data_IF_977677742319
#
_entry.id   IF_977677742319
#
_cell.length_a   1.000
_cell.length_b   1.000
_cell.length_c   1.000
_cell.angle_alpha   90.00
_cell.angle_beta   90.00
_cell.angle_gamma   90.00
#
_symmetry.space_group_name_H-M   'P 1'
#
loop_
_entity.id
_entity.type
_entity.pdbx_description
1 polymer ?
#
# COMPACT_ATOMS: atom_id res chain seq x y z
N UNK A 1 -14.37 3.46 10.07
CA UNK A 1 -13.26 3.56 8.83
C UNK A 1 -13.47 2.06 8.50
N UNK A 2 -14.09 1.68 7.03
CA UNK A 2 -13.95 -0.01 6.41
C UNK A 2 -12.08 0.33 5.13
N UNK A 3 -11.76 -1.01 5.78
CA UNK A 3 -11.02 -1.35 4.94
C UNK A 3 -10.85 -2.00 4.03
N UNK A 4 -10.28 -2.49 2.61
CA UNK A 4 -11.06 -3.65 1.77
C UNK A 4 -9.53 -3.98 1.47
N UNK A 5 -8.80 -5.33 1.41
CA UNK A 5 -7.52 -5.51 0.83
C UNK A 5 -8.04 -5.78 -0.83
N UNK A 6 -7.09 -5.70 -1.55
CA UNK A 6 -7.23 -5.65 -2.87
C UNK A 6 -6.61 -6.35 -3.51
N UNK A 7 -5.63 -7.11 -3.09
CA UNK A 7 -4.78 -8.20 -2.70
C UNK A 7 -2.93 -7.53 -3.25
N UNK A 8 -1.97 -8.21 -2.99
CA UNK A 8 -0.82 -8.01 -3.16
C UNK A 8 -0.61 -6.88 -1.88
N UNK A 9 0.21 -5.44 -2.34
CA UNK A 9 0.14 -4.35 -1.47
C UNK A 9 -0.93 -3.88 -1.55
N UNK A 10 -2.29 -3.70 -2.71
CA UNK A 10 -3.29 -2.92 -2.50
C UNK A 10 -4.41 -3.35 -1.47
N UNK A 11 -4.77 -1.23 -1.19
CA UNK A 11 -5.87 -1.12 -0.30
C UNK A 11 -6.45 -0.32 -0.63
N UNK A 12 -7.85 -0.10 -0.09
CA UNK A 12 -9.25 0.58 0.17
C UNK A 12 -9.41 0.79 1.15
N UNK A 13 -9.44 1.75 1.80
CA UNK A 13 -9.54 2.98 2.99
C UNK A 13 -11.02 3.68 2.37
N UNK A 14 -11.90 2.99 3.21
CA UNK A 14 -13.40 4.30 3.33
C UNK A 14 -13.81 5.01 4.07
N UNK A 15 -13.82 6.19 4.32
CA UNK A 15 -14.22 6.79 5.67
C UNK A 15 -14.97 8.19 5.48
N UNK A 16 -16.09 8.56 5.99
CA UNK A 16 -16.73 9.67 5.74
C UNK A 16 -17.14 10.09 4.29
N UNK A 17 -17.43 8.64 3.59
CA UNK A 17 -17.43 9.32 1.91
C UNK A 17 -16.25 9.36 0.91
N UNK A 18 -14.66 9.57 1.97
CA UNK A 18 -13.89 9.37 1.20
C UNK A 18 -13.04 8.44 1.04
N UNK A 19 -12.39 7.66 0.00
CA UNK A 19 -12.15 6.47 -0.66
C UNK A 19 -10.47 7.31 -1.11
N UNK A 20 -9.49 6.38 -0.33
CA UNK A 20 -8.77 6.51 -0.24
C UNK A 20 -8.04 4.98 -0.73
N UNK A 21 -6.78 4.74 -2.26
CA UNK A 21 -6.20 3.94 -2.17
C UNK A 21 -5.14 4.04 -2.27
N UNK A 22 -3.99 2.94 -1.77
CA UNK A 22 -2.67 2.61 -1.54
C UNK A 22 -2.31 1.36 -2.65
N UNK A 23 -1.47 1.54 -3.61
CA UNK A 23 -1.08 0.70 -4.10
C UNK A 23 -1.99 0.01 -4.74
N UNK A 24 -2.45 0.22 -5.62
CA UNK A 24 -3.30 -0.72 -6.04
C UNK A 24 -3.39 -1.29 -7.11
N UNK A 25 -3.13 -2.65 -7.59
CA UNK A 25 -2.66 -3.89 -8.37
C UNK A 25 -3.77 -4.66 -8.92
N UNK A 26 -4.61 -4.25 -9.76
CA UNK A 26 -5.72 -4.88 -10.45
C UNK A 26 -5.82 -5.38 -11.53
N UNK A 27 -4.45 -5.48 -12.58
CA UNK A 27 -4.20 -6.27 -13.58
C UNK A 27 -3.15 -7.58 -13.51
N UNK A 28 -2.89 -7.67 -14.59
CA UNK A 28 -2.11 -9.00 -14.82
C UNK A 28 -0.32 -8.86 -15.60
N UNK A 29 -0.29 -7.38 -15.49
CA UNK A 29 1.15 -6.33 -16.12
C UNK A 29 2.36 -7.59 -15.76
N UNK A 30 2.22 -7.57 -14.61
CA UNK A 30 3.77 -7.91 -13.61
C UNK A 30 4.15 -9.72 -14.96
N UNK A 31 2.58 -10.42 -15.37
CA UNK A 31 2.86 -11.19 -15.59
C UNK A 31 3.39 -11.19 -17.27
N UNK A 32 3.48 -10.10 -17.99
CA UNK A 32 4.18 -9.69 -19.31
C UNK A 32 5.33 -9.40 -19.31
N UNK A 33 6.02 -8.89 -17.71
CA UNK A 33 7.31 -8.86 -17.70
C UNK A 33 8.32 -9.97 -16.67
N UNK A 34 7.72 -10.71 -16.20
CA UNK A 34 7.94 -12.01 -15.10
C UNK A 34 6.82 -12.86 -15.51
N UNK A 35 6.96 -13.75 -16.55
CA UNK A 35 5.50 -15.22 -15.97
C UNK A 35 5.31 -15.77 -15.38
N UNK A 36 6.70 -16.20 -14.57
CA UNK A 36 6.03 -16.48 -12.89
C UNK A 36 5.67 -15.97 -12.42
N UNK A 37 4.97 -14.93 -12.24
CA UNK A 37 4.58 -13.42 -11.32
C UNK A 37 3.39 -13.46 -11.83
N UNK A 38 2.59 -14.80 -12.49
CA UNK A 38 1.01 -14.05 -13.09
C UNK A 38 0.04 -14.20 -11.79
N UNK A 39 -0.96 -13.24 -11.28
CA UNK A 39 -2.07 -13.44 -10.69
C UNK A 39 -2.75 -15.05 -11.22
N UNK A 40 -2.97 -15.51 -9.66
CA UNK A 40 -3.52 -16.71 -9.29
C UNK A 40 -4.87 -16.30 -8.85
N UNK A 41 -5.12 -15.24 -7.92
CA UNK A 41 -6.35 -14.85 -7.67
C UNK A 41 -7.11 -13.61 -8.90
N UNK A 42 -8.30 -13.59 -9.83
CA UNK A 42 -8.91 -12.89 -10.50
C UNK A 42 -8.98 -11.59 -10.35
N UNK A 43 -8.97 -10.67 -10.73
CA UNK A 43 -9.44 -9.18 -10.48
C UNK A 43 -11.03 -9.15 -10.69
N UNK A 44 -11.12 -8.19 -9.14
CA UNK A 44 -12.85 -8.37 -9.15
C UNK A 44 -12.57 -6.55 -9.69
N UNK A 45 -12.83 -6.94 -11.12
CA UNK A 45 -12.91 -6.05 -11.60
C UNK A 45 -14.43 -4.74 -10.93
N UNK A 46 -15.11 -4.45 -10.71
CA UNK A 46 -15.72 -3.82 -9.25
C UNK A 46 -14.99 -2.56 -8.77
N UNK A 47 -13.82 -3.15 -8.35
CA UNK A 47 -12.77 -2.15 -7.46
C UNK A 47 -12.06 -1.31 -8.76
N UNK A 48 -12.20 -1.69 -10.21
CA UNK A 48 -11.64 -0.82 -11.10
C UNK A 48 -12.65 0.93 -11.37
N UNK A 49 -13.81 0.34 -11.08
CA UNK A 49 -14.86 1.34 -11.16
C UNK A 49 -15.05 1.86 -10.49
N UNK A 50 -14.36 2.17 -8.96
CA UNK A 50 -13.82 3.03 -7.85
C UNK A 50 -13.23 4.34 -8.30
N UNK A 51 -14.51 5.54 -7.80
CA UNK A 51 -13.04 6.82 -8.06
C UNK A 51 -12.61 7.37 -6.55
N UNK A 52 -11.03 7.08 -7.14
CA UNK A 52 -10.83 7.18 -5.00
C UNK A 52 -10.47 8.49 -5.15
N UNK A 53 -10.72 9.48 -3.97
CA UNK A 53 -10.30 10.74 -3.51
C UNK A 53 -8.89 10.99 -3.45
N UNK A 54 -7.93 9.87 -2.74
CA UNK A 54 -6.86 10.13 -2.65
C UNK A 54 -5.66 8.78 -3.22
N UNK A 55 -4.73 9.12 -4.23
CA UNK A 55 -4.06 7.86 -4.02
C UNK A 55 -2.87 8.27 -3.47
N UNK A 56 -2.15 6.32 -2.81
CA UNK A 56 -1.01 6.56 -2.74
C UNK A 56 0.15 5.72 -3.00
N UNK A 57 1.36 6.21 -3.74
CA UNK A 57 2.18 5.11 -4.25
C UNK A 57 3.51 5.29 -3.62
N UNK A 58 3.62 4.16 -2.88
CA UNK A 58 4.98 4.05 -1.95
C UNK A 58 6.08 3.80 -3.14
N UNK A 59 5.45 3.07 -3.85
CA UNK A 59 7.22 3.04 -4.56
C UNK A 59 6.90 2.86 -6.34
N UNK A 60 7.59 2.63 -6.86
CA UNK A 60 7.87 2.83 -8.86
C UNK A 60 7.89 1.35 -9.07
N UNK A 61 7.83 0.07 -8.50
CA UNK A 61 7.22 -1.45 -9.00
C UNK A 61 6.12 -1.66 -9.43
N UNK A 62 6.13 -2.26 -10.87
CA UNK A 62 4.68 -2.39 -11.23
C UNK A 62 3.99 -2.61 -10.59
N UNK A 63 3.89 -4.08 -9.66
CA UNK A 63 2.54 -4.52 -8.55
C UNK A 63 2.11 -3.54 -7.69
N UNK A 64 3.35 -2.33 -7.65
CA UNK A 64 2.05 -0.97 -6.57
C UNK A 64 2.17 0.38 -8.05
N UNK A 65 2.59 0.25 -8.69
CA UNK A 65 2.89 1.98 -9.62
C UNK A 65 2.06 1.19 -11.00
N UNK A 66 1.16 0.39 -11.42
CA UNK A 66 0.69 -0.31 -12.26
C UNK A 66 0.03 0.75 -13.26
N UNK A 67 0.38 0.98 -14.18
CA UNK A 67 -0.37 2.16 -15.45
C UNK A 67 -1.78 1.11 -16.22
N UNK A 68 -1.91 -0.09 -16.29
CA UNK A 68 -2.81 -1.10 -16.41
C UNK A 68 -4.40 -0.65 -15.26
N UNK A 69 -3.84 -0.24 -14.20
CA UNK A 69 -4.90 -0.50 -13.22
C UNK A 69 -4.90 1.15 -12.90
N UNK A 70 -4.01 1.82 -13.31
CA UNK A 70 -3.96 3.36 -12.50
C UNK A 70 -4.76 3.79 -14.22
N UNK A 71 -4.92 3.80 -15.29
CA UNK A 71 -5.88 4.16 -16.16
C UNK A 71 -7.34 4.30 -16.01
N UNK A 72 -7.51 3.67 -15.16
CA UNK A 72 -9.20 3.84 -14.44
C UNK A 72 -9.34 4.47 -13.11
N UNK A 73 -8.14 5.19 -13.12
CA UNK A 73 -7.91 6.26 -11.40
C UNK A 73 -8.27 7.70 -12.48
N UNK A 74 -7.00 7.84 -12.72
CA UNK A 74 -6.21 8.84 -13.40
C UNK A 74 -6.52 9.60 -15.01
N UNK A 75 -7.82 9.81 -15.24
CA UNK A 75 -8.01 9.88 -16.70
C UNK A 75 -8.74 11.81 -16.66
N UNK A 76 -9.26 12.15 -17.69
CA UNK A 76 -9.47 13.55 -18.15
C UNK A 76 -10.73 14.11 -16.98
N UNK A 77 -11.23 13.26 -16.90
CA UNK A 77 -12.46 13.26 -16.15
C UNK A 77 -12.48 13.49 -14.15
N UNK A 78 -10.74 12.82 -13.82
CA UNK A 78 -10.77 12.70 -12.68
C UNK A 78 -10.30 13.92 -12.00
N UNK A 79 -10.56 13.80 -10.13
CA UNK A 79 -9.71 15.35 -9.88
C UNK A 79 -9.28 14.51 -8.39
N UNK A 80 -8.21 13.84 -8.11
CA UNK A 80 -7.43 12.52 -7.50
C UNK A 80 -6.21 13.54 -6.61
N UNK A 81 -6.12 13.19 -5.35
CA UNK A 81 -5.05 13.68 -4.90
C UNK A 81 -4.14 12.38 -5.13
N UNK A 82 -3.08 12.42 -5.66
CA UNK A 82 -1.48 11.89 -5.96
C UNK A 82 -0.82 11.96 -5.19
N UNK A 83 -0.26 11.48 -3.87
CA UNK A 83 0.74 10.82 -3.04
C UNK A 83 1.31 10.13 -3.19
N UNK A 84 2.98 10.32 -3.88
CA UNK A 84 3.58 9.60 -4.58
C UNK A 84 4.82 9.55 -4.31
N UNK A 85 5.56 8.49 -3.54
CA UNK A 85 7.24 8.63 -3.83
C UNK A 85 8.22 9.04 -4.89
N UNK A 86 9.45 9.25 -4.97
CA UNK A 86 10.10 10.76 -6.30
C UNK A 86 9.81 9.77 -7.52
N UNK A 87 10.29 8.43 -7.48
CA UNK A 87 10.18 7.39 -8.61
C UNK A 87 8.57 7.33 -9.46
N UNK A 88 7.93 6.81 -8.01
CA UNK A 88 6.36 6.50 -8.89
C UNK A 88 5.92 7.99 -9.43
N UNK A 89 6.28 9.27 -8.38
CA UNK A 89 5.42 10.49 -8.60
C UNK A 89 6.06 10.72 -10.08
N UNK A 90 7.22 10.56 -10.96
CA UNK A 90 8.29 10.29 -11.94
C UNK A 90 7.17 9.98 -13.00
N UNK A 91 6.85 8.48 -12.85
CA UNK A 91 6.20 7.72 -13.81
C UNK A 91 4.67 8.18 -14.01
N UNK A 92 3.96 8.05 -12.84
CA UNK A 92 2.27 9.14 -13.05
C UNK A 92 2.41 10.13 -14.04
N UNK A 93 3.47 11.25 -13.17
CA UNK A 93 3.69 12.34 -14.41
C UNK A 93 3.62 12.11 -15.61
N UNK A 94 4.39 11.50 -16.02
CA UNK A 94 4.86 11.31 -17.40
C UNK A 94 3.51 10.68 -18.19
N UNK A 95 2.77 9.88 -17.24
CA UNK A 95 1.95 9.01 -18.27
C UNK A 95 0.81 9.67 -18.16
N UNK A 96 0.48 10.62 -16.77
CA UNK A 96 -1.03 11.12 -16.23
C UNK A 96 -0.98 12.48 -15.94
N UNK A 97 -0.20 13.18 -16.48
CA UNK A 97 0.19 14.68 -16.00
C UNK A 97 -0.77 15.75 -16.62
N UNK A 98 -0.83 15.32 -17.72
CA UNK A 98 -2.05 16.54 -18.61
C UNK A 98 -2.93 16.35 -17.98
N UNK A 99 -3.31 15.42 -16.65
CA UNK A 99 -5.15 15.67 -16.31
C UNK A 99 -5.10 16.28 -14.79
N UNK A 100 -6.24 16.92 -14.40
CA UNK A 100 -6.35 17.91 -12.92
C UNK A 100 -6.01 17.15 -12.05
N UNK A 101 -5.44 15.96 -12.17
CA UNK A 101 -5.28 15.34 -10.61
C UNK A 101 -4.15 16.53 -9.87
N UNK A 102 -4.00 16.27 -8.90
CA UNK A 102 -3.38 17.13 -7.98
C UNK A 102 -1.95 16.05 -7.22
N UNK A 103 -0.78 16.09 -8.14
CA UNK A 103 0.07 15.21 -7.62
C UNK A 103 1.21 15.89 -7.13
N UNK A 104 1.22 15.14 -5.72
CA UNK A 104 2.27 15.57 -4.45
C UNK A 104 3.44 14.18 -4.52
N UNK A 105 4.68 15.06 -4.94
CA UNK A 105 5.95 14.50 -4.32
C UNK A 105 5.96 14.33 -2.91
N UNK A 106 5.47 12.76 -2.26
CA UNK A 106 5.54 12.23 -1.19
C UNK A 106 6.61 11.76 -0.83
N UNK A 107 7.72 12.24 -0.66
CA UNK A 107 9.12 11.78 0.01
C UNK A 107 8.91 11.32 1.68
N UNK A 108 9.84 10.10 2.18
CA UNK A 108 10.40 10.49 3.45
C UNK A 108 10.06 11.48 3.84
N UNK A 109 9.71 11.89 5.34
CA UNK A 109 9.36 13.03 6.33
C UNK A 109 8.28 14.03 5.47
N UNK A 110 7.95 13.56 4.32
CA UNK A 110 6.97 15.00 3.75
C UNK A 110 6.12 14.42 4.78
N UNK A 111 4.82 15.66 5.23
CA UNK A 111 3.51 15.59 5.94
C UNK A 111 2.61 16.02 4.86
N UNK A 112 1.23 15.52 4.20
CA UNK A 112 0.10 16.09 4.20
C UNK A 112 -1.22 16.33 4.77
N UNK A 113 -2.17 16.85 4.45
CA UNK A 113 -3.49 16.62 4.74
C UNK A 113 -4.12 17.17 3.40
N UNK A 114 -5.08 15.89 3.06
CA UNK A 114 -6.40 16.17 2.32
C UNK A 114 -7.70 15.20 2.85
N UNK A 115 -8.76 16.51 2.84
CA UNK A 115 -9.68 15.99 3.20
C UNK A 115 -9.81 16.11 4.59
N UNK A 116 -9.35 16.37 5.82
CA UNK A 116 -8.83 16.10 7.19
C UNK A 116 -8.41 15.15 7.84
N UNK A 117 -7.82 13.92 6.30
CA UNK A 117 -7.10 12.60 6.57
C UNK A 117 -5.68 13.45 6.88
N UNK A 118 -4.74 12.93 7.66
CA UNK A 118 -2.98 13.22 7.56
C UNK A 118 -2.46 11.94 7.07
N UNK A 119 -1.53 12.34 6.20
CA UNK A 119 -0.58 11.44 5.83
C UNK A 119 0.58 11.94 6.12
N UNK A 120 1.66 10.81 6.45
CA UNK A 120 2.68 11.22 6.69
C UNK A 120 3.76 9.88 6.09
N UNK A 121 4.80 10.41 5.03
CA UNK A 121 5.55 9.73 4.35
C UNK A 121 6.88 8.87 5.33
N UNK A 122 7.16 8.02 5.68
CA UNK A 122 8.30 7.31 6.26
C UNK A 122 8.93 6.20 5.70
N UNK A 123 10.51 6.41 6.32
CA UNK A 123 11.37 5.71 5.11
C UNK A 123 11.24 3.94 5.11
N UNK A 124 11.72 3.59 3.65
CA UNK A 124 11.43 1.95 3.85
C UNK A 124 12.77 1.68 3.46
N UNK A 125 12.97 0.59 3.39
CA UNK A 125 14.36 0.00 2.98
C UNK A 125 13.78 -1.51 2.09
N UNK A 126 14.55 0.06 0.25
CA UNK A 126 13.57 -1.06 -0.64
C UNK A 126 15.08 -0.91 -1.94
N UNK A 127 14.58 -1.73 -2.69
CA UNK A 127 15.51 -1.47 -3.74
C UNK A 127 15.08 -0.26 -4.73
N UNK A 128 13.96 0.27 -4.56
CA UNK A 128 13.38 1.41 -4.99
C UNK A 128 14.26 2.60 -3.90
N UNK A 129 15.17 3.17 -4.18
CA UNK A 129 15.98 3.90 -3.18
C UNK A 129 15.06 4.89 -2.52
N UNK A 130 13.81 5.72 -2.98
CA UNK A 130 12.74 6.64 -2.74
C UNK A 130 11.75 5.83 -1.90
N UNK A 131 11.35 4.68 -1.86
CA UNK A 131 10.11 3.60 -1.44
C UNK A 131 9.90 4.63 0.00
N UNK A 132 8.92 4.27 0.34
CA UNK A 132 8.09 5.08 1.29
C UNK A 132 7.46 3.74 2.06
N UNK A 133 6.87 3.85 3.35
CA UNK A 133 5.67 3.63 4.21
C UNK A 133 5.01 4.87 4.45
N UNK A 134 3.43 4.58 4.41
CA UNK A 134 2.69 5.63 5.27
C UNK A 134 2.03 5.46 6.29
N UNK A 135 2.25 6.70 7.11
CA UNK A 135 1.08 6.78 8.53
C UNK A 135 -0.07 7.50 7.59
N UNK A 136 -1.26 6.70 8.27
CA UNK A 136 -3.04 7.38 7.62
C UNK A 136 -3.33 7.87 8.76
N UNK A 137 -3.73 8.91 8.99
CA UNK A 137 -4.08 9.28 10.28
C UNK A 137 -5.96 9.86 9.84
N UNK A 138 -6.96 9.09 10.60
CA UNK A 138 -7.93 9.37 10.79
C UNK A 138 -9.04 8.73 11.21
N UNK A 139 -10.18 9.17 12.03
CA UNK A 139 -11.05 9.04 13.09
C UNK A 139 -10.16 8.56 14.33
N UNK A 140 -9.47 9.18 14.57
CA UNK A 140 -8.59 9.14 15.80
C UNK A 140 -7.41 7.45 16.29
N UNK A 141 -7.31 6.92 14.36
CA UNK A 141 -6.75 6.35 14.57
C UNK A 141 -5.34 6.45 13.79
N UNK A 142 -4.33 5.54 13.72
CA UNK A 142 -3.23 5.41 13.20
C UNK A 142 -3.00 4.23 12.49
N UNK A 143 -2.89 4.49 11.26
CA UNK A 143 -2.93 2.96 10.44
C UNK A 143 -1.66 2.94 9.69
N UNK A 144 -0.26 2.24 9.76
CA UNK A 144 0.64 2.40 9.07
C UNK A 144 0.77 1.27 7.84
N UNK A 145 0.66 1.81 6.72
CA UNK A 145 1.29 1.00 5.33
C UNK A 145 2.23 0.75 5.05
N UNK A 146 3.53 -0.14 5.89
CA UNK A 146 4.97 -0.11 5.75
C UNK A 146 5.39 0.27 4.06
N UNK A 147 4.17 -0.13 3.08
CA UNK A 147 4.95 -0.29 1.20
C UNK A 147 5.87 -1.76 1.63
N UNK A 148 6.76 -1.90 0.66
CA UNK A 148 7.34 -2.90 0.46
C UNK A 148 8.81 -2.52 1.05
N UNK A 149 9.59 -3.26 2.11
CA UNK A 149 10.90 -3.18 3.19
C UNK A 149 11.19 -4.22 3.68
N UNK A 150 12.51 -4.06 3.81
CA UNK A 150 13.25 -4.84 4.43
C UNK A 150 13.30 -4.43 6.09
N UNK A 151 13.23 -5.40 6.61
CA UNK A 151 13.54 -5.05 8.42
C UNK A 151 15.03 -4.12 8.33
N UNK A 152 14.82 -2.63 9.11
CA UNK A 152 15.59 -1.82 9.70
C UNK A 152 15.41 -1.02 10.88
N UNK A 153 16.14 -1.30 11.71
CA UNK A 153 15.62 -0.29 13.08
C UNK A 153 15.79 1.23 12.31
N UNK A 154 16.20 2.19 11.68
CA UNK A 154 16.16 2.89 11.30
C UNK A 154 14.43 3.10 10.77
N UNK A 155 13.68 2.49 10.84
CA UNK A 155 12.78 2.59 10.20
C UNK A 155 11.77 3.23 11.75
N UNK A 156 12.03 2.43 13.01
CA UNK A 156 11.22 3.07 14.07
C UNK A 156 11.73 4.70 14.68
N UNK A 157 12.99 5.12 13.93
CA UNK A 157 12.82 6.69 14.24
C UNK A 157 11.83 7.62 13.76
N UNK A 158 11.39 7.17 12.69
CA UNK A 158 10.24 8.06 12.02
C UNK A 158 8.72 7.77 12.52
N UNK A 159 8.76 6.38 13.25
CA UNK A 159 7.07 6.24 13.65
C UNK A 159 6.79 7.00 14.98
N UNK A 160 5.82 7.20 15.27
CA UNK A 160 4.84 8.10 16.60
C UNK A 160 5.20 6.64 16.86
N UNK A 161 4.66 7.13 18.35
CA UNK A 161 4.93 6.25 20.01
C UNK A 161 3.55 5.58 19.63
N UNK A 162 2.75 5.48 19.19
CA UNK A 162 1.00 4.53 18.98
C UNK A 162 1.09 4.78 17.52
N UNK A 163 0.70 3.53 17.55
CA UNK A 163 0.31 3.19 15.78
C UNK A 163 -1.31 1.69 16.13
N UNK A 164 -1.76 2.03 15.86
CA UNK A 164 -3.33 1.01 15.51
C UNK A 164 -3.22 0.16 14.70
N UNK A 165 -2.75 -0.13 13.58
CA UNK A 165 -2.63 -1.31 12.86
C UNK A 165 -1.39 -1.17 12.21
N UNK A 166 -0.83 -2.28 11.68
CA UNK A 166 0.29 -2.09 10.87
C UNK A 166 -0.34 -3.21 9.73
N UNK A 167 -0.02 -3.05 8.10
CA UNK A 167 0.06 -3.41 7.31
C UNK A 167 1.26 -3.52 6.34
N UNK A 168 1.56 -4.89 6.50
CA UNK A 168 3.16 -5.17 6.20
C UNK A 168 3.38 -6.53 5.23
N UNK A 169 4.25 -6.34 4.34
CA UNK A 169 4.58 -7.30 3.85
C UNK A 169 5.07 -8.62 4.37
N UNK A 170 4.50 -9.95 3.74
CA UNK A 170 5.70 -11.18 4.65
C UNK A 170 6.20 -12.19 3.56
N UNK A 171 6.02 -12.05 2.31
CA UNK A 171 6.51 -12.97 1.68
C UNK A 171 7.81 -13.13 1.40
N UNK A 172 8.87 -12.50 1.85
CA UNK A 172 10.31 -12.65 1.64
C UNK A 172 11.05 -12.54 0.59
N UNK A 173 10.30 -11.97 -0.55
CA UNK A 173 11.18 -11.76 -1.59
C UNK A 173 10.94 -10.23 -2.53
N UNK A 174 10.99 -9.83 -3.05
CA UNK A 174 11.34 -8.52 -4.05
C UNK A 174 11.99 -7.42 -2.99
N UNK A 175 13.08 -8.06 -2.32
CA UNK A 175 13.46 -6.74 -1.10
C UNK A 175 12.29 -6.60 0.34
N UNK A 176 11.87 -7.27 0.22
CA UNK A 176 10.47 -7.14 1.59
C UNK A 176 10.63 -8.73 2.27
N UNK A 177 10.55 -7.76 3.87
CA UNK A 177 10.49 -8.87 4.91
C UNK A 177 9.81 -10.32 5.02
N UNK A 178 10.78 -11.64 5.28
CA UNK A 178 10.20 -12.58 5.26
C UNK A 178 9.01 -12.65 6.65
N UNK A 179 8.43 -13.62 7.12
CA UNK A 179 7.82 -13.79 7.88
C UNK A 179 8.46 -13.93 9.46
N UNK A 180 9.22 -14.32 9.68
CA UNK A 180 10.05 -13.84 10.67
C UNK A 180 10.55 -12.50 10.87
N UNK A 181 10.99 -12.04 9.88
CA UNK A 181 11.35 -10.37 10.02
C UNK A 181 10.16 -9.62 10.32
N UNK A 182 9.36 -9.84 9.88
CA UNK A 182 8.28 -8.88 9.86
C UNK A 182 7.51 -9.29 10.96
N UNK A 183 7.47 -10.57 12.02
CA UNK A 183 7.23 -10.74 13.04
C UNK A 183 7.60 -10.16 14.12
N UNK A 184 8.93 -9.78 13.82
CA UNK A 184 10.10 -9.12 15.05
C UNK A 184 9.92 -7.71 14.59
N UNK A 185 9.35 -7.13 13.27
CA UNK A 185 9.08 -5.36 13.24
C UNK A 185 7.90 -5.22 14.03
N UNK A 186 7.01 -6.29 13.73
CA UNK A 186 5.38 -6.01 14.71
C UNK A 186 5.92 -6.13 16.10
N UNK A 187 6.43 -6.93 16.88
CA UNK A 187 6.85 -7.39 17.87
C UNK A 187 7.02 -5.62 18.78
N UNK A 188 8.49 -5.30 18.08
CA UNK A 188 8.19 -3.67 18.37
C UNK A 188 7.80 -2.42 18.32
N UNK A 189 6.69 -2.43 17.79
CA UNK A 189 5.47 -2.03 17.35
C UNK A 189 4.47 -1.90 18.25
N UNK A 190 4.27 -2.82 18.39
CA UNK A 190 3.57 -3.75 19.72
C UNK A 190 1.74 -3.56 19.08
N UNK A 191 1.61 -3.24 17.77
CA UNK A 191 0.18 -2.86 17.52
C UNK A 191 -0.42 -4.43 16.32
N UNK A 192 -1.53 -4.76 16.28
CA UNK A 192 -2.49 -5.59 15.91
C UNK A 192 -1.60 -5.58 13.87
N UNK A 193 -1.24 -6.93 13.29
CA UNK A 193 -1.36 -6.60 11.82
C UNK A 193 -1.57 -7.14 11.19
N UNK A 194 -1.40 -6.70 9.81
CA UNK A 194 -2.50 -7.06 8.64
C UNK A 194 -1.11 -7.99 7.83
N UNK A 195 -0.75 -9.22 7.47
CA UNK A 195 0.38 -9.44 6.75
C UNK A 195 -0.39 -9.41 5.24
N UNK A 196 0.40 -8.88 3.96
CA UNK A 196 0.07 -8.87 3.34
C UNK A 196 1.26 -9.30 1.93
N UNK A 197 0.72 -8.90 0.67
CA UNK A 197 2.21 -9.42 -0.35
C UNK A 197 2.01 -11.16 -0.45
N UNK A 198 1.43 -11.82 -0.05
CA UNK A 198 1.28 -13.02 -0.22
C UNK A 198 -0.40 -13.76 -0.99
N UNK A 199 0.48 -14.74 -2.19
CA UNK A 199 -1.02 -15.43 -1.97
C UNK A 199 -1.52 -14.95 -3.91
N UNK A 200 -1.17 -14.40 -4.32
CA UNK A 200 -1.80 -13.30 -5.41
C UNK A 200 -0.55 -13.28 -6.25
N UNK A 201 0.99 -14.05 -6.31
CA UNK A 201 1.87 -14.77 -7.23
C UNK A 201 2.57 -15.69 -6.48
N UNK A 202 2.56 -15.79 -5.35
CA UNK A 202 2.73 -17.58 -4.93
C UNK A 202 1.58 -18.44 -4.23
N UNK A 203 2.25 -19.41 -3.45
CA UNK A 203 1.44 -20.30 -3.00
C UNK A 203 1.46 -19.91 -1.33
N UNK A 204 2.03 -19.05 -1.44
CA UNK A 204 2.14 -18.47 0.55
C UNK A 204 0.80 -18.42 1.30
N UNK A 205 0.17 -18.81 2.50
CA UNK A 205 -0.73 -18.55 3.13
C UNK A 205 -0.31 -17.58 4.19
N UNK A 206 -0.65 -16.53 4.05
CA UNK A 206 -1.14 -15.73 5.32
C UNK A 206 -1.39 -16.31 6.74
N UNK A 207 -2.08 -17.11 6.93
CA UNK A 207 -1.83 -18.08 7.97
C UNK A 207 -0.88 -18.45 9.05
N UNK A 208 0.36 -18.80 7.83
CA UNK A 208 1.64 -19.28 8.47
C UNK A 208 2.58 -18.16 9.13
N UNK A 209 1.78 -16.93 9.15
CA UNK A 209 3.08 -15.86 9.88
C UNK A 209 2.51 -15.89 11.58
N UNK A 210 3.39 -16.22 12.11
CA UNK A 210 3.29 -16.49 13.02
C UNK A 210 3.18 -15.17 14.58
N UNK A 211 2.65 -14.48 14.21
CA UNK A 211 2.35 -12.67 14.60
C UNK A 211 0.86 -13.50 15.85
N UNK A 212 1.00 -13.12 17.45
CA UNK A 212 -0.23 -13.24 18.40
C UNK A 212 -1.45 -12.28 17.44
N UNK A 213 -1.48 -11.20 17.59
CA UNK A 213 -2.21 -10.28 17.65
C UNK A 213 -2.23 -9.80 15.42
N UNK A 214 -2.29 -11.20 14.80
CA UNK A 214 -2.53 -11.12 13.74
C UNK A 214 -3.62 -10.86 12.94
N UNK A 215 -4.43 -10.55 12.26
CA UNK A 215 -5.78 -10.11 11.69
C UNK A 215 -5.26 -10.43 9.64
N UNK A 216 -5.72 -11.95 9.42
CA UNK A 216 -5.16 -12.45 8.18
C UNK A 216 -6.56 -11.66 6.94
N UNK A 217 -6.38 -11.46 6.41
CA UNK A 217 -6.71 -10.49 5.29
C UNK A 217 -7.70 -11.57 4.42
N UNK A 218 -8.42 -11.22 3.81
CA UNK A 218 -9.04 -12.05 2.38
C UNK A 218 -8.72 -11.30 1.59
N UNK A 219 -9.18 -12.03 -0.11
CA UNK A 219 -8.66 -10.95 -1.15
C UNK A 219 -10.32 -10.25 -1.60
N UNK A 220 -10.23 -9.40 -1.79
CA UNK A 220 -11.61 -8.42 -2.07
C UNK A 220 -12.48 -8.22 -0.95
N UNK A 221 -12.39 -8.60 0.19
CA UNK A 221 -12.98 -8.76 1.75
C UNK A 221 -12.49 -7.62 2.69
N UNK A 222 -13.74 -6.72 3.19
CA UNK A 222 -13.53 -6.08 4.38
C UNK A 222 -12.68 -6.82 5.10
N UNK A 223 -11.44 -6.11 6.25
CA UNK A 223 -10.73 -6.35 6.86
C UNK A 223 -11.44 -5.92 8.46
N UNK A 224 -11.85 -7.28 9.13
CA UNK A 224 -12.21 -6.86 10.40
C UNK A 224 -11.20 -6.65 11.42
N UNK A 225 -11.96 -5.08 11.52
CA UNK A 225 -10.49 -4.42 12.49
C UNK A 225 -11.43 -4.56 13.98
N UNK A 226 -10.57 -4.86 15.12
CA UNK A 226 -10.86 -5.12 16.35
C UNK A 226 -10.66 -3.81 16.85
#
# INVERSE_FOLDING_TARGET
>A
MKITWLGQAGLLFETNGIRIMVDPYLSNSVAAIEPKNYRRVPVDERFLSIKPDILVLTHDHLDHTDPETLKHYLGESTSVCVLASENAYKNVRTRFGGFQNNYVRFNAGTEWTEKGIRFTAVYAEHSDTHAIGVLIEAEGKTFYVTGDTLYNARIFGDLPSHIDYVFIPVNGAGNNMNMTDAKRFCEHIGAPAVPMHCGLFDEKDLNDFAYEQKIVPEFYKEISLK
#
